data_IF_800989689430
#
_entry.id   IF_800989689430
#
_cell.length_a   1.000
_cell.length_b   1.000
_cell.length_c   1.000
_cell.angle_alpha   90.00
_cell.angle_beta   90.00
_cell.angle_gamma   90.00
#
_symmetry.space_group_name_H-M   'P 1'
#
loop_
_entity.id
_entity.type
_entity.pdbx_description
1 polymer ?
#
# COMPACT_ATOMS: atom_id res chain seq x y z
N UNK A 1 -8.32 -35.69 50.46
CA UNK A 1 -8.29 -33.71 50.88
C UNK A 1 -7.93 -32.56 50.12
N UNK A 2 -8.45 -32.40 49.27
CA UNK A 2 -7.82 -30.99 48.49
C UNK A 2 -7.84 -29.84 49.53
N UNK A 3 -6.78 -29.26 49.50
CA UNK A 3 -7.02 -27.97 50.31
C UNK A 3 -7.60 -26.53 50.19
N UNK A 4 -7.89 -26.09 51.21
CA UNK A 4 -8.96 -25.09 50.42
C UNK A 4 -8.37 -23.94 49.72
N UNK A 5 -6.99 -23.95 50.10
CA UNK A 5 -6.07 -22.41 49.19
C UNK A 5 -6.10 -22.63 48.04
N UNK A 6 -5.77 -23.93 47.11
CA UNK A 6 -6.01 -24.21 45.83
C UNK A 6 -7.38 -23.77 45.35
N UNK A 7 -8.50 -23.54 45.89
CA UNK A 7 -9.61 -23.31 44.77
C UNK A 7 -9.43 -21.69 45.16
N UNK A 8 -8.64 -21.03 46.03
CA UNK A 8 -8.96 -19.72 46.65
C UNK A 8 -8.19 -18.85 45.47
N UNK A 9 -6.64 -19.71 45.25
CA UNK A 9 -5.72 -18.86 44.09
C UNK A 9 -6.38 -19.22 42.82
N UNK A 10 -6.97 -19.95 42.35
CA UNK A 10 -7.48 -20.27 40.74
C UNK A 10 -8.36 -19.72 40.60
N UNK A 11 -9.48 -18.86 41.69
CA UNK A 11 -10.38 -17.90 41.63
C UNK A 11 -9.71 -16.71 41.33
N UNK A 12 -8.73 -16.65 41.95
CA UNK A 12 -8.09 -15.01 42.07
C UNK A 12 -7.54 -14.36 40.81
N UNK A 13 -6.51 -15.77 40.47
CA UNK A 13 -5.77 -15.98 38.78
C UNK A 13 -7.51 -15.44 37.60
N UNK A 14 -8.75 -16.47 38.00
CA UNK A 14 -9.61 -16.61 37.14
C UNK A 14 -9.95 -14.97 37.35
N UNK A 15 -10.34 -14.12 38.39
CA UNK A 15 -11.10 -12.83 38.49
C UNK A 15 -9.77 -11.97 37.81
N UNK A 16 -8.71 -11.80 38.03
CA UNK A 16 -7.79 -11.09 36.66
C UNK A 16 -7.36 -11.47 35.93
N UNK A 17 -7.82 -12.66 35.16
CA UNK A 17 -7.85 -12.88 33.61
C UNK A 17 -9.26 -12.22 33.33
N UNK A 18 -10.01 -12.25 34.14
CA UNK A 18 -11.54 -11.87 33.44
C UNK A 18 -11.54 -10.33 33.38
N UNK A 19 -10.73 -9.62 34.12
CA UNK A 19 -10.92 -8.34 34.65
C UNK A 19 -10.14 -7.58 33.29
N UNK A 20 -9.50 -7.92 33.09
CA UNK A 20 -8.29 -7.39 31.94
C UNK A 20 -8.93 -7.83 30.76
N UNK A 21 -9.13 -9.39 30.50
CA UNK A 21 -10.49 -9.73 29.37
C UNK A 21 -11.62 -8.48 29.10
N UNK A 22 -12.26 -8.05 29.94
CA UNK A 22 -13.19 -7.20 30.00
C UNK A 22 -12.83 -5.65 29.38
N UNK A 23 -11.41 -5.14 29.42
CA UNK A 23 -11.11 -3.80 28.51
C UNK A 23 -10.36 -4.25 27.49
N UNK A 24 -9.69 -5.51 27.13
CA UNK A 24 -9.38 -5.69 25.55
C UNK A 24 -10.51 -6.14 24.82
N UNK A 25 -11.73 -6.21 25.63
CA UNK A 25 -13.08 -6.70 24.47
C UNK A 25 -13.46 -6.37 23.44
N UNK A 26 -13.44 -4.81 23.86
CA UNK A 26 -13.27 -3.92 22.34
C UNK A 26 -12.74 -4.32 21.43
N UNK A 27 -11.47 -3.87 21.55
CA UNK A 27 -10.48 -3.86 20.32
C UNK A 27 -9.77 -5.49 20.02
N UNK A 28 -9.49 -6.13 20.88
CA UNK A 28 -9.68 -7.76 20.43
C UNK A 28 -10.82 -8.38 19.63
N UNK A 29 -11.85 -7.61 20.01
CA UNK A 29 -13.41 -8.01 19.33
C UNK A 29 -13.07 -7.42 17.98
N UNK A 30 -12.58 -6.27 17.60
CA UNK A 30 -12.71 -5.51 16.47
C UNK A 30 -11.64 -6.23 15.72
N UNK A 31 -10.56 -6.44 16.03
CA UNK A 31 -9.08 -6.72 15.29
C UNK A 31 -9.61 -8.72 15.02
N UNK A 32 -10.43 -9.26 15.61
CA UNK A 32 -10.62 -10.75 15.08
C UNK A 32 -12.31 -10.55 14.20
N UNK A 33 -13.18 -9.47 14.41
CA UNK A 33 -13.86 -9.59 13.10
C UNK A 33 -13.08 -8.90 12.17
N UNK A 34 -11.85 -8.40 12.10
CA UNK A 34 -11.07 -8.03 10.65
C UNK A 34 -10.31 -9.35 10.03
N UNK A 35 -10.54 -10.32 11.07
CA UNK A 35 -9.35 -11.39 10.82
C UNK A 35 -10.71 -12.26 10.19
N UNK A 36 -11.64 -11.87 10.34
CA UNK A 36 -13.24 -12.67 9.71
C UNK A 36 -13.31 -13.97 10.50
N UNK A 37 -12.58 -13.68 11.88
CA UNK A 37 -13.35 -14.78 13.10
C UNK A 37 -14.56 -14.96 13.49
N UNK A 38 -15.07 -16.43 13.48
CA UNK A 38 -16.55 -16.09 14.26
C UNK A 38 -16.31 -16.11 15.74
N UNK A 39 -16.70 -14.66 16.15
CA UNK A 39 -16.76 -14.71 17.29
C UNK A 39 -17.05 -15.77 18.93
N UNK A 40 -17.59 -15.81 18.39
CA UNK A 40 -18.83 -17.49 19.33
C UNK A 40 -17.69 -18.07 19.16
N UNK A 41 -17.24 -18.56 18.13
CA UNK A 41 -15.93 -20.35 17.70
C UNK A 41 -15.05 -19.82 18.72
N UNK A 42 -14.53 -18.51 18.86
CA UNK A 42 -13.02 -18.07 19.52
C UNK A 42 -13.16 -18.11 20.97
N UNK A 43 -14.52 -17.71 21.22
CA UNK A 43 -14.49 -18.08 22.59
C UNK A 43 -14.35 -18.86 23.22
N UNK A 44 -14.79 -20.04 22.53
CA UNK A 44 -14.55 -21.87 23.25
C UNK A 44 -12.66 -22.08 23.02
N UNK A 45 -11.77 -21.13 22.40
CA UNK A 45 -10.81 -21.80 21.93
C UNK A 45 -9.96 -20.43 23.00
N UNK A 46 -9.27 -20.61 23.63
CA UNK A 46 -8.50 -19.53 24.28
C UNK A 46 -7.23 -19.23 23.46
N UNK A 47 -6.01 -20.49 22.95
CA UNK A 47 -5.75 -20.93 22.24
C UNK A 47 -5.24 -19.65 20.52
N UNK A 48 -6.56 -19.71 20.63
CA UNK A 48 -6.56 -19.52 19.15
C UNK A 48 -6.66 -17.90 18.48
N UNK A 49 -6.88 -17.25 19.62
CA UNK A 49 -6.70 -15.68 19.85
C UNK A 49 -5.74 -15.04 18.81
N UNK A 50 -4.50 -15.58 19.42
CA UNK A 50 -3.50 -14.82 19.51
C UNK A 50 -3.28 -14.78 17.69
N UNK A 51 -3.71 -15.84 17.17
CA UNK A 51 -3.48 -16.67 15.46
C UNK A 51 -4.38 -15.25 14.78
N UNK A 52 -5.70 -15.33 15.32
CA UNK A 52 -6.71 -14.55 14.78
C UNK A 52 -6.89 -12.80 14.56
N UNK A 53 -6.07 -12.65 16.05
CA UNK A 53 -5.67 -11.16 16.77
C UNK A 53 -4.10 -10.58 15.26
N UNK A 54 -3.40 -11.27 15.51
CA UNK A 54 -1.93 -10.93 14.26
C UNK A 54 -2.67 -11.25 12.88
N UNK A 55 -3.70 -12.10 12.65
CA UNK A 55 -4.33 -11.57 11.42
C UNK A 55 -5.49 -10.37 10.83
N UNK A 56 -5.69 -10.40 12.38
CA UNK A 56 -6.61 -8.64 11.75
C UNK A 56 -6.04 -7.38 11.77
N UNK A 57 -4.56 -7.63 12.95
CA UNK A 57 -3.80 -6.63 12.59
C UNK A 57 -2.88 -6.25 11.42
N UNK A 58 -2.94 -7.43 10.84
CA UNK A 58 -1.82 -7.50 9.60
C UNK A 58 -3.37 -6.77 8.21
N UNK A 59 -4.13 -6.83 8.35
CA UNK A 59 -5.51 -5.88 7.93
C UNK A 59 -5.70 -5.13 7.60
N UNK A 60 -5.47 -4.26 9.47
CA UNK A 60 -5.97 -3.34 9.47
C UNK A 60 -4.51 -2.08 9.01
N UNK A 61 -3.64 -2.40 9.33
CA UNK A 61 -2.41 -1.90 8.61
C UNK A 61 -2.48 -2.04 7.10
N UNK A 62 -2.55 -2.73 6.52
CA UNK A 62 -2.72 -2.40 5.26
C UNK A 62 -3.67 -1.28 4.65
N UNK A 63 -4.45 -1.56 5.78
CA UNK A 63 -5.75 -0.18 5.36
C UNK A 63 -4.89 0.95 6.35
N UNK A 64 -4.22 1.20 7.35
CA UNK A 64 -3.51 2.69 7.06
C UNK A 64 -2.97 2.97 6.24
N UNK A 65 -1.50 1.94 6.02
CA UNK A 65 -0.65 2.30 4.77
C UNK A 65 -1.45 2.64 3.65
N UNK A 66 -2.31 2.14 3.22
CA UNK A 66 -3.30 2.64 2.14
C UNK A 66 -3.91 3.96 1.87
N UNK A 67 -4.31 4.38 3.46
CA UNK A 67 -5.05 5.52 3.65
C UNK A 67 -3.85 6.65 3.64
N UNK A 68 -2.50 6.39 3.91
CA UNK A 68 -1.50 6.95 3.79
C UNK A 68 -1.08 7.80 2.63
N UNK A 69 -1.17 6.31 1.54
CA UNK A 69 -0.91 6.33 0.26
C UNK A 69 -1.51 7.10 -0.47
N UNK A 70 -2.98 6.92 -0.11
CA UNK A 70 -3.90 7.19 -0.82
C UNK A 70 -4.19 9.00 -0.51
N UNK A 71 -3.64 9.64 0.62
CA UNK A 71 -3.64 10.73 1.06
C UNK A 71 -2.88 11.85 0.02
N UNK A 72 -1.33 10.74 0.18
CA UNK A 72 -0.13 11.72 -0.83
C UNK A 72 -0.54 11.61 -2.03
N UNK A 73 -1.49 10.74 -2.48
CA UNK A 73 -1.52 10.59 -3.78
C UNK A 73 -2.90 11.88 -4.13
N UNK A 74 -3.75 11.91 -3.54
CA UNK A 74 -4.95 13.41 -3.69
C UNK A 74 -4.30 14.66 -3.43
N UNK A 75 -3.20 14.49 -2.55
CA UNK A 75 -2.28 15.65 -2.07
C UNK A 75 -1.37 16.44 -2.95
N UNK A 76 -0.68 15.53 -4.21
CA UNK A 76 -0.20 15.32 -5.08
C UNK A 76 -0.83 16.06 -6.58
N UNK A 77 -2.58 16.22 -6.48
CA UNK A 77 -3.45 16.21 -7.83
C UNK A 77 -4.27 17.59 -7.48
N UNK A 78 -4.56 17.88 -5.86
CA UNK A 78 -5.45 18.33 -5.71
C UNK A 78 -4.96 19.50 -5.06
N UNK A 79 -3.35 19.84 -3.76
CA UNK A 79 -3.12 20.80 -3.87
C UNK A 79 -4.00 21.33 -2.03
N UNK A 80 -5.40 20.58 -1.98
CA UNK A 80 -6.20 21.11 -1.02
C UNK A 80 -5.95 19.88 0.09
N UNK A 81 -5.53 19.91 1.30
CA UNK A 81 -4.75 19.48 2.37
C UNK A 81 -6.21 18.86 2.91
N UNK A 82 -7.45 19.66 3.54
CA UNK A 82 -8.36 19.08 3.95
C UNK A 82 -9.20 17.84 3.55
N UNK A 83 -9.52 18.40 2.30
CA UNK A 83 -10.28 16.74 1.27
C UNK A 83 -9.38 15.68 0.31
N UNK A 84 -7.92 16.12 0.68
CA UNK A 84 -6.71 15.23 0.44
C UNK A 84 -6.95 13.83 1.95
N UNK A 85 -7.42 13.99 2.76
CA UNK A 85 -7.46 13.52 4.05
C UNK A 85 -8.73 12.79 4.49
N UNK A 86 -9.78 13.12 4.15
CA UNK A 86 -11.21 12.65 4.07
C UNK A 86 -11.00 11.60 2.76
N UNK A 87 -10.16 12.12 1.56
CA UNK A 87 -10.59 11.37 0.26
C UNK A 87 -9.63 9.95 0.65
N UNK A 88 -8.28 10.16 0.76
CA UNK A 88 -7.53 9.20 1.20
C UNK A 88 -8.37 8.34 2.35
N UNK A 89 -8.43 8.66 3.59
CA UNK A 89 -9.11 7.77 4.37
C UNK A 89 -10.23 7.13 3.99
N UNK A 90 -10.95 7.26 3.06
CA UNK A 90 -11.94 6.83 2.47
C UNK A 90 -11.58 5.85 1.27
N UNK A 91 -10.42 6.13 0.66
CA UNK A 91 -9.63 4.93 -0.14
C UNK A 91 -9.06 3.89 0.86
N UNK A 92 -8.32 4.16 2.04
CA UNK A 92 -7.89 3.45 2.77
C UNK A 92 -8.84 2.58 3.61
N UNK A 93 -10.31 2.95 3.57
CA UNK A 93 -11.35 1.96 4.28
C UNK A 93 -11.58 1.42 3.18
N UNK A 94 -11.80 1.49 1.50
CA UNK A 94 -12.02 0.43 0.55
C UNK A 94 -11.06 -0.60 0.67
N UNK A 95 -9.44 0.24 0.30
CA UNK A 95 -8.64 -1.61 0.55
C UNK A 95 -8.75 -2.08 1.89
N UNK A 96 -9.25 -1.35 2.66
CA UNK A 96 -9.61 -2.41 4.01
C UNK A 96 -10.73 -3.54 3.70
N UNK A 97 -11.53 -2.74 3.13
CA UNK A 97 -13.31 -3.48 3.13
C UNK A 97 -12.99 -4.91 1.81
N UNK A 98 -12.34 -4.51 1.33
CA UNK A 98 -11.77 -5.59 0.01
C UNK A 98 -10.75 -6.56 0.64
N UNK A 99 -9.49 -6.04 1.25
CA UNK A 99 -9.13 -7.31 2.10
C UNK A 99 -9.35 -8.14 3.09
N UNK A 100 -10.06 -7.67 3.91
CA UNK A 100 -11.51 -8.17 4.75
C UNK A 100 -12.06 -8.93 4.14
N UNK A 101 -12.86 -8.55 2.99
CA UNK A 101 -14.09 -9.52 2.11
C UNK A 101 -13.06 -10.90 1.86
N UNK A 102 -11.85 -10.61 1.34
CA UNK A 102 -11.38 -11.94 0.60
C UNK A 102 -10.75 -12.53 1.14
N UNK A 103 -10.79 -12.09 2.48
CA UNK A 103 -9.79 -12.91 3.74
C UNK A 103 -11.43 -13.62 4.06
N UNK A 104 -12.69 -13.24 4.74
CA UNK A 104 -13.50 -13.99 5.06
C UNK A 104 -14.02 -14.48 4.05
N UNK A 105 -14.09 -14.63 2.86
CA UNK A 105 -14.47 -15.40 1.80
C UNK A 105 -13.97 -16.76 1.79
N UNK A 106 -12.33 -16.85 2.23
CA UNK A 106 -11.85 -18.03 2.10
C UNK A 106 -12.47 -19.17 3.10
N UNK A 107 -13.60 -19.92 2.37
CA UNK A 107 -13.65 -21.44 2.72
C UNK A 107 -12.67 -22.03 3.26
N UNK A 108 -12.35 -22.44 4.38
CA UNK A 108 -11.72 -23.95 4.37
C UNK A 108 -11.81 -24.97 3.90
N UNK A 109 -11.52 -25.57 2.48
CA UNK A 109 -11.74 -26.62 2.27
C UNK A 109 -11.11 -27.85 2.96
N UNK A 110 -11.29 -29.17 3.78
CA UNK A 110 -10.94 -29.73 4.88
C UNK A 110 -9.75 -30.91 4.06
N UNK A 111 -10.36 -30.94 2.46
CA UNK A 111 -9.57 -31.86 1.68
C UNK A 111 -8.58 -32.06 1.32
N UNK A 112 -7.94 -30.72 0.76
CA UNK A 112 -6.68 -30.62 -0.14
C UNK A 112 -5.92 -29.11 0.18
N UNK A 113 -4.47 -29.31 0.83
CA UNK A 113 -3.31 -28.34 1.27
C UNK A 113 -3.14 -27.76 -0.06
N UNK A 114 -2.89 -28.24 -0.90
CA UNK A 114 -2.81 -27.38 -2.44
C UNK A 114 -3.75 -26.57 -2.84
N UNK A 115 -4.99 -26.94 -2.59
CA UNK A 115 -6.22 -26.16 -3.00
C UNK A 115 -6.43 -24.88 -2.33
N UNK A 116 -6.10 -25.28 -1.24
CA UNK A 116 -6.26 -23.53 0.23
C UNK A 116 -5.18 -22.74 -0.27
N UNK A 117 -3.88 -23.26 -0.79
CA UNK A 117 -3.10 -22.36 -1.45
C UNK A 117 -3.52 -21.77 -2.87
N UNK A 118 -3.97 -22.20 -3.43
CA UNK A 118 -4.56 -21.79 -5.19
C UNK A 118 -5.95 -20.68 -4.84
N UNK A 119 -6.47 -21.07 -3.46
CA UNK A 119 -7.72 -19.83 -2.75
C UNK A 119 -7.23 -18.86 -2.36
N UNK A 120 -5.97 -18.68 -1.69
CA UNK A 120 -5.12 -17.28 -1.86
C UNK A 120 -4.52 -16.27 -2.87
N UNK A 121 -4.40 -17.40 -3.80
CA UNK A 121 -3.84 -16.80 -5.18
C UNK A 121 -4.73 -15.46 -5.60
N UNK A 122 -5.98 -15.23 -5.55
CA UNK A 122 -6.38 -13.87 -5.88
C UNK A 122 -6.10 -12.80 -5.33
N UNK A 123 -5.64 -12.86 -3.87
CA UNK A 123 -4.58 -11.85 -3.18
C UNK A 123 -3.71 -11.31 -3.89
N UNK A 124 -3.05 -12.59 -3.86
CA UNK A 124 -1.53 -12.16 -4.51
C UNK A 124 -2.33 -11.58 -5.52
N UNK A 125 -3.08 -12.09 -6.91
CA UNK A 125 -2.91 -11.52 -8.06
C UNK A 125 -3.14 -10.13 -7.79
N UNK A 126 -4.26 -9.50 -7.19
CA UNK A 126 -5.01 -8.52 -7.09
C UNK A 126 -3.26 -7.36 -6.44
N UNK A 127 -2.84 -7.97 -5.30
CA UNK A 127 -1.37 -7.21 -4.78
C UNK A 127 -0.42 -6.45 -5.88
N UNK A 128 -0.21 -7.93 -7.03
CA UNK A 128 0.66 -7.49 -8.18
C UNK A 128 0.07 -6.56 -8.62
N UNK A 129 -1.59 -6.32 -9.00
CA UNK A 129 -1.74 -5.52 -10.16
C UNK A 129 -1.93 -4.70 -9.98
N UNK A 130 -2.27 -4.34 -8.44
CA UNK A 130 -2.03 -2.77 -7.70
C UNK A 130 -0.81 -2.20 -7.53
N UNK A 131 0.37 -3.15 -7.23
CA UNK A 131 1.62 -2.75 -7.44
C UNK A 131 1.78 -1.86 -8.74
N UNK A 132 1.95 -2.83 -9.65
CA UNK A 132 1.90 -2.16 -11.20
C UNK A 132 1.60 -1.09 -11.78
N UNK A 133 0.17 -1.04 -11.15
CA UNK A 133 -0.75 0.61 -11.26
C UNK A 133 -0.22 1.44 -10.33
N UNK A 134 0.44 1.30 -9.37
CA UNK A 134 1.09 2.67 -8.53
C UNK A 134 2.52 2.64 -9.17
N UNK A 135 3.31 2.03 -9.38
CA UNK A 135 4.72 1.92 -9.47
C UNK A 135 4.90 2.61 -11.15
N UNK A 136 4.21 2.11 -12.34
CA UNK A 136 3.91 3.65 -13.70
C UNK A 136 3.92 4.54 -13.68
N UNK A 137 3.01 5.37 -12.57
CA UNK A 137 2.97 7.05 -12.35
C UNK A 137 3.96 7.20 -11.84
N UNK A 138 4.61 6.35 -10.52
CA UNK A 138 5.30 6.72 -9.48
C UNK A 138 6.88 6.70 -10.16
N UNK A 139 6.95 5.83 -11.18
CA UNK A 139 8.35 5.57 -12.33
C UNK A 139 8.01 7.17 -13.34
N UNK A 140 7.09 7.50 -13.77
CA UNK A 140 7.19 8.40 -14.74
C UNK A 140 7.58 9.86 -13.98
N UNK A 141 6.30 9.74 -12.58
CA UNK A 141 7.20 11.33 -12.29
C UNK A 141 8.25 11.42 -11.75
N UNK A 142 8.83 10.61 -11.32
CA UNK A 142 10.48 10.47 -10.96
C UNK A 142 11.26 10.73 -11.86
N UNK A 143 10.84 10.19 -13.02
CA UNK A 143 11.78 10.50 -14.36
C UNK A 143 11.66 11.77 -15.31
N UNK A 144 10.63 12.08 -15.04
CA UNK A 144 10.28 13.45 -15.60
C UNK A 144 10.98 14.12 -15.11
N UNK A 145 11.94 14.39 -14.09
CA UNK A 145 12.78 15.22 -13.14
C UNK A 145 13.98 15.45 -14.29
N UNK A 146 14.38 13.64 -14.55
CA UNK A 146 15.88 13.57 -15.20
C UNK A 146 15.87 13.99 -16.56
N UNK A 147 14.61 13.68 -17.27
CA UNK A 147 14.23 13.67 -18.65
C UNK A 147 14.60 15.48 -18.75
N UNK A 148 13.82 16.29 -18.20
CA UNK A 148 13.42 17.65 -18.32
C UNK A 148 15.34 18.56 -18.50
N UNK A 149 15.60 17.81 -17.70
CA UNK A 149 17.26 17.92 -17.13
C UNK A 149 17.67 17.60 -18.38
N UNK A 150 18.15 16.47 -19.28
CA UNK A 150 18.60 16.20 -19.98
C UNK A 150 18.02 17.02 -21.64
N UNK A 151 16.71 17.05 -21.75
CA UNK A 151 15.90 18.09 -22.77
C UNK A 151 16.60 19.38 -22.85
N UNK A 152 16.81 20.22 -21.39
CA UNK A 152 17.54 21.44 -21.84
C UNK A 152 18.88 21.41 -22.38
N UNK A 153 19.98 20.31 -21.61
CA UNK A 153 21.02 20.51 -22.19
C UNK A 153 21.05 20.05 -23.66
N UNK A 154 20.32 19.31 -23.90
CA UNK A 154 20.39 18.37 -25.33
C UNK A 154 19.64 19.80 -26.25
N UNK A 155 18.76 20.87 -25.97
CA UNK A 155 18.39 21.97 -26.38
C UNK A 155 19.43 23.20 -26.43
N UNK A 156 20.11 23.38 -25.63
CA UNK A 156 20.99 23.91 -25.39
C UNK A 156 22.37 23.81 -26.91
N UNK A 157 22.88 22.89 -26.58
CA UNK A 157 23.29 22.19 -27.31
C UNK A 157 23.05 22.34 -29.08
N UNK A 158 21.67 21.74 -29.17
CA UNK A 158 20.94 21.93 -30.44
C UNK A 158 21.44 23.27 -30.92
N UNK A 159 20.52 24.00 -30.52
CA UNK A 159 20.92 26.04 -30.64
C UNK A 159 21.87 26.26 -30.90
N UNK A 160 23.41 25.36 -30.33
CA UNK A 160 24.66 26.38 -30.31
C UNK A 160 24.99 25.48 -32.18
N UNK A 161 24.59 24.11 -32.20
CA UNK A 161 25.06 23.71 -33.53
C UNK A 161 24.31 24.49 -34.71
N UNK A 162 23.29 24.62 -34.56
CA UNK A 162 22.34 25.44 -35.37
C UNK A 162 22.88 26.81 -35.80
N UNK A 163 23.24 27.68 -34.70
CA UNK A 163 23.97 28.49 -35.26
C UNK A 163 25.99 28.29 -35.51
N UNK A 164 26.07 27.49 -35.50
CA UNK A 164 27.47 26.89 -36.10
C UNK A 164 26.75 27.10 -37.62
N UNK A 165 26.07 25.62 -37.94
CA UNK A 165 26.06 25.47 -39.01
C UNK A 165 25.38 26.77 -39.72
N UNK A 166 24.51 27.70 -39.17
CA UNK A 166 24.01 29.04 -40.00
C UNK A 166 25.29 30.20 -40.36
N UNK A 167 26.53 29.73 -39.46
CA UNK A 167 27.47 31.02 -39.41
C UNK A 167 29.03 30.08 -40.70
N UNK A 168 29.18 29.04 -40.67
CA UNK A 168 29.61 28.11 -41.33
C UNK A 168 28.74 28.37 -42.94
N UNK A 169 27.61 28.31 -42.85
CA UNK A 169 26.81 28.17 -44.45
C UNK A 169 26.73 30.21 -44.82
N UNK A 170 27.07 31.03 -43.90
CA UNK A 170 27.43 32.33 -44.39
C UNK A 170 29.24 32.69 -44.56
N UNK A 171 29.93 32.04 -43.83
CA UNK A 171 31.00 32.27 -44.74
C UNK A 171 31.53 31.23 -45.75
N UNK A 172 30.82 30.31 -46.16
CA UNK A 172 30.90 29.78 -47.87
C UNK A 172 30.48 30.25 -48.96
N UNK A 173 28.93 31.25 -48.16
CA UNK A 173 28.88 32.42 -49.58
C UNK A 173 29.66 33.19 -49.54
N UNK A 174 30.17 33.64 -48.36
CA UNK A 174 31.16 34.54 -49.17
C UNK A 174 32.72 34.71 -49.78
N UNK A 175 33.06 32.97 -49.33
CA UNK A 175 33.93 32.54 -49.96
C UNK A 175 33.34 32.68 -52.08
N UNK A 176 32.38 31.74 -51.97
CA UNK A 176 31.68 31.61 -53.19
C UNK A 176 31.55 33.13 -53.88
N UNK A 177 31.29 33.73 -53.46
CA UNK A 177 31.13 34.95 -53.73
C UNK A 177 32.60 35.91 -54.38
N UNK A 178 33.93 35.53 -53.68
CA UNK A 178 35.05 35.80 -53.83
C UNK A 178 35.47 35.09 -55.30
N UNK A 179 35.06 34.32 -55.39
CA UNK A 179 35.61 33.50 -56.28
C UNK A 179 34.53 33.44 -57.69
N UNK A 180 33.40 33.97 -57.73
CA UNK A 180 32.55 34.46 -58.77
C UNK A 180 32.57 36.04 -58.95
N UNK A 181 33.76 36.42 -58.49
CA UNK A 181 33.86 37.76 -59.24
C UNK A 181 34.98 37.50 -60.17
N UNK A 182 34.71 38.01 -61.52
CA UNK A 182 35.32 38.29 -62.86
C UNK A 182 36.57 39.23 -62.25
#
# INVERSE_FOLDING_TARGET
>A
MDTPQKTTSNRLRDAGYQTNAMKLKGIYRFFSWCAGARLFLLEKCPTDYNKFFGIGILVAFTGIMASISGTFAILSIFELNAISLTMGAFWGVFVFFLDWYILASLKKNKNNIGMEALSALPRLAISVLLAVVIAVPLELRLFEQEILQQLDVLKTHKSSNYQEMVHDGYGQIEKLQKETKP
#
